data_IF_106579773074
#
_entry.id   IF_106579773074
#
_cell.length_a   1.000
_cell.length_b   1.000
_cell.length_c   1.000
_cell.angle_alpha   90.00
_cell.angle_beta   90.00
_cell.angle_gamma   90.00
#
_symmetry.space_group_name_H-M   'P 1'
#
loop_
_entity.id
_entity.type
_entity.pdbx_description
1 polymer ?
#
# COMPACT_ATOMS: atom_id res chain seq x y z
N UNK A 1 6.83 35.52 -6.24
CA UNK A 1 7.25 34.45 -6.51
C UNK A 1 6.61 34.18 -8.18
N UNK A 2 7.01 34.48 -9.14
CA UNK A 2 7.30 34.43 -10.29
C UNK A 2 7.19 32.37 -10.65
N UNK A 3 5.86 31.91 -10.12
CA UNK A 3 6.68 30.32 -10.93
C UNK A 3 5.83 29.88 -12.58
N UNK A 4 6.97 29.29 -13.08
CA UNK A 4 6.97 29.16 -14.37
C UNK A 4 6.13 27.11 -14.16
N UNK A 5 5.03 27.78 -14.74
CA UNK A 5 4.25 26.05 -14.64
C UNK A 5 3.92 26.03 -16.44
N UNK A 6 5.08 26.43 -17.36
CA UNK A 6 5.06 25.89 -18.85
C UNK A 6 5.00 24.18 -19.04
N UNK A 7 6.23 23.69 -17.98
CA UNK A 7 6.31 22.28 -17.73
C UNK A 7 5.62 21.71 -16.49
N UNK A 8 5.34 20.89 -16.47
CA UNK A 8 4.46 20.50 -15.13
C UNK A 8 5.77 20.19 -14.00
N UNK A 9 5.39 20.47 -12.72
CA UNK A 9 6.06 20.66 -11.51
C UNK A 9 6.11 19.24 -10.99
N UNK A 10 7.15 18.56 -10.94
CA UNK A 10 7.24 17.41 -10.07
C UNK A 10 7.82 18.19 -8.52
N UNK A 11 6.99 17.52 -7.34
CA UNK A 11 6.77 18.08 -6.15
C UNK A 11 6.99 16.66 -5.31
N UNK A 12 7.92 16.29 -4.10
CA UNK A 12 8.00 15.75 -3.70
C UNK A 12 7.86 15.73 -2.15
N UNK A 13 6.68 14.87 -1.78
CA UNK A 13 5.97 14.71 -0.75
C UNK A 13 6.70 13.81 0.90
N UNK A 14 7.39 14.63 1.32
CA UNK A 14 8.05 14.13 2.80
C UNK A 14 7.19 13.71 3.76
N UNK A 15 6.51 12.60 3.63
CA UNK A 15 5.53 12.05 4.64
C UNK A 15 6.04 11.14 5.81
N UNK A 16 7.12 11.33 6.34
CA UNK A 16 8.09 11.10 6.90
C UNK A 16 7.85 11.21 8.71
N UNK A 17 7.98 10.49 9.40
CA UNK A 17 7.33 11.38 11.33
C UNK A 17 9.61 10.99 11.63
N UNK A 18 10.15 11.55 11.10
CA UNK A 18 11.59 11.77 11.21
C UNK A 18 12.06 13.17 10.14
N UNK A 19 12.33 14.01 10.71
CA UNK A 19 12.94 15.31 9.71
C UNK A 19 14.64 14.88 9.53
N UNK A 20 15.38 13.81 10.12
CA UNK A 20 16.66 13.60 9.21
C UNK A 20 16.15 12.90 8.11
N UNK A 21 15.32 11.68 8.43
CA UNK A 21 15.09 11.07 7.43
C UNK A 21 14.37 11.87 6.12
N UNK A 22 13.80 12.74 6.36
CA UNK A 22 12.93 13.60 4.99
C UNK A 22 13.76 14.56 4.78
N UNK A 23 14.98 14.92 5.16
CA UNK A 23 16.33 15.92 4.41
C UNK A 23 16.80 14.88 3.92
N UNK A 24 17.57 13.76 4.47
CA UNK A 24 17.89 12.99 3.44
C UNK A 24 17.32 12.34 2.28
N UNK A 25 16.36 12.41 2.00
CA UNK A 25 15.45 11.74 1.02
C UNK A 25 15.39 13.00 -0.18
N UNK A 26 15.36 14.24 0.44
CA UNK A 26 14.99 15.53 0.02
C UNK A 26 16.60 15.88 -0.69
N UNK A 27 17.38 15.77 -0.40
CA UNK A 27 18.90 15.88 -1.02
C UNK A 27 18.91 14.79 -2.01
N UNK A 28 18.59 13.92 -2.14
CA UNK A 28 18.88 12.57 -3.18
C UNK A 28 17.47 13.23 -4.03
N UNK A 29 16.30 13.73 -3.87
CA UNK A 29 15.01 14.35 -4.55
C UNK A 29 15.89 14.99 -5.92
N UNK A 30 16.17 16.02 -4.85
CA UNK A 30 16.60 17.44 -5.27
C UNK A 30 18.09 17.63 -6.17
N UNK A 31 18.85 16.78 -5.99
CA UNK A 31 20.22 16.23 -6.66
C UNK A 31 19.71 15.58 -8.18
N UNK A 32 18.25 15.04 -7.92
CA UNK A 32 17.88 14.42 -9.26
C UNK A 32 16.63 15.30 -10.22
N UNK A 33 16.66 16.46 -9.37
CA UNK A 33 15.80 17.09 -10.11
C UNK A 33 14.87 17.63 -10.04
N UNK A 34 14.08 17.11 -8.95
CA UNK A 34 12.24 17.68 -8.24
C UNK A 34 12.73 18.99 -8.00
N UNK A 35 11.61 19.63 -8.22
CA UNK A 35 11.27 20.77 -8.72
C UNK A 35 10.87 21.81 -7.09
N UNK A 36 9.98 20.70 -6.49
CA UNK A 36 9.43 21.44 -5.60
C UNK A 36 9.63 20.23 -4.08
N UNK A 37 9.44 20.87 -3.08
CA UNK A 37 9.59 19.94 -1.59
C UNK A 37 8.37 20.14 -1.07
N UNK A 38 8.11 19.33 0.02
CA UNK A 38 6.88 19.14 0.10
C UNK A 38 6.70 19.15 2.29
N UNK A 39 6.78 19.59 3.22
CA UNK A 39 6.84 19.49 4.33
C UNK A 39 5.40 18.55 4.31
N UNK A 40 5.28 17.16 4.24
CA UNK A 40 4.21 16.84 4.00
C UNK A 40 3.51 16.64 5.99
N UNK A 41 1.92 16.21 5.73
CA UNK A 41 1.46 16.34 7.19
C UNK A 41 2.05 15.53 8.32
N UNK A 42 2.31 14.32 8.10
CA UNK A 42 3.30 13.73 9.58
C UNK A 42 4.31 14.37 9.64
N UNK A 43 4.89 15.20 8.92
CA UNK A 43 6.28 15.32 9.09
C UNK A 43 6.26 16.34 10.33
N UNK A 44 5.50 17.45 9.77
CA UNK A 44 4.67 18.73 10.56
C UNK A 44 4.20 18.66 12.14
N UNK A 45 3.00 17.59 12.07
CA UNK A 45 2.68 17.08 13.10
C UNK A 45 3.79 15.80 14.25
N UNK A 46 4.26 15.40 13.25
CA UNK A 46 5.80 15.16 14.71
C UNK A 46 6.81 15.80 14.77
N UNK A 47 6.97 16.82 14.21
CA UNK A 47 8.46 17.72 14.41
C UNK A 47 8.11 19.43 14.09
N UNK A 48 6.82 19.35 14.43
CA UNK A 48 5.85 20.78 14.20
C UNK A 48 6.85 21.61 13.21
N UNK A 49 6.37 23.19 13.29
CA UNK A 49 7.13 24.18 12.35
C UNK A 49 8.86 23.97 12.37
N UNK A 50 9.36 23.87 13.14
CA UNK A 50 10.89 23.31 12.78
C UNK A 50 11.19 22.28 11.72
N UNK A 51 10.42 21.37 11.21
CA UNK A 51 10.66 20.55 10.02
C UNK A 51 10.55 21.37 8.59
N UNK A 52 9.47 22.78 8.61
CA UNK A 52 9.75 24.12 7.51
C UNK A 52 11.28 24.59 7.75
N UNK A 53 11.07 24.76 8.97
CA UNK A 53 12.49 25.79 9.54
C UNK A 53 13.81 25.07 8.49
N UNK A 54 14.19 24.10 8.72
CA UNK A 54 15.12 22.75 8.47
C UNK A 54 15.07 22.74 6.91
N UNK A 55 13.72 22.47 6.44
CA UNK A 55 14.01 22.34 4.92
C UNK A 55 14.40 23.17 4.52
N UNK A 56 13.59 25.33 4.72
CA UNK A 56 13.96 25.83 4.24
C UNK A 56 15.76 26.46 4.82
N UNK A 57 16.42 26.08 5.50
CA UNK A 57 18.02 26.27 6.26
C UNK A 57 18.69 25.40 4.94
N UNK A 58 18.47 24.00 5.23
CA UNK A 58 19.08 23.27 3.54
C UNK A 58 18.54 23.48 2.67
N UNK A 59 17.61 23.87 2.39
CA UNK A 59 17.09 24.42 0.43
C UNK A 59 16.77 25.55 0.78
N UNK A 60 17.64 26.70 0.92
CA UNK A 60 17.54 28.25 0.85
C UNK A 60 16.68 28.45 -0.97
N UNK A 61 16.71 28.52 -1.90
CA UNK A 61 16.20 28.52 -3.17
C UNK A 61 14.85 27.71 -3.56
N UNK A 62 15.02 26.32 -2.67
CA UNK A 62 13.50 25.73 -3.36
C UNK A 62 12.61 26.33 -3.08
N UNK A 63 11.42 26.11 -3.64
CA UNK A 63 9.88 25.87 -3.15
C UNK A 63 9.72 25.28 -2.07
N UNK A 64 9.19 25.48 -1.24
CA UNK A 64 8.44 24.86 0.34
C UNK A 64 7.48 24.81 0.57
N UNK A 65 6.53 23.77 0.14
CA UNK A 65 5.08 23.53 0.36
C UNK A 65 5.20 22.75 1.43
N UNK A 66 4.40 23.87 2.36
CA UNK A 66 3.86 23.07 3.85
C UNK A 66 2.37 22.61 3.79
N UNK A 67 2.18 21.29 3.84
CA UNK A 67 0.78 20.56 4.09
C UNK A 67 0.50 20.32 5.19
N UNK A 68 0.01 21.91 5.50
CA UNK A 68 -1.00 22.47 7.21
C UNK A 68 -2.28 21.41 7.29
N UNK A 69 -2.94 20.84 6.32
CA UNK A 69 -4.18 20.45 6.06
C UNK A 69 -5.16 21.46 7.31
N UNK A 70 -4.47 22.90 6.62
CA UNK A 70 -5.66 23.72 7.77
C UNK A 70 -7.46 23.28 7.80
N UNK A 71 -7.90 23.43 8.69
CA UNK A 71 -9.30 23.51 9.04
C UNK A 71 -9.89 24.37 10.09
N UNK A 72 -9.31 25.13 10.35
CA UNK A 72 -9.74 25.94 11.59
C UNK A 72 -8.30 27.02 11.92
N UNK A 73 -8.92 28.12 12.17
CA UNK A 73 -7.65 29.41 12.59
C UNK A 73 -6.88 30.20 11.40
N UNK A 74 -7.44 29.93 10.40
CA UNK A 74 -6.63 29.95 8.97
C UNK A 74 -5.78 31.32 8.62
N UNK A 75 -5.89 32.49 9.50
CA UNK A 75 -4.85 33.14 9.49
C UNK A 75 -3.78 32.99 10.18
N UNK A 76 -4.13 32.01 11.55
CA UNK A 76 -2.73 31.92 12.49
C UNK A 76 -1.66 31.10 11.57
N UNK A 77 -2.56 30.21 11.15
CA UNK A 77 -1.26 28.97 10.30
C UNK A 77 -1.24 29.29 9.61
N UNK A 78 -1.54 30.27 7.87
CA UNK A 78 -1.03 30.52 7.16
C UNK A 78 0.43 31.66 7.89
N UNK A 79 -0.05 32.40 8.45
CA UNK A 79 1.05 33.19 8.87
C UNK A 79 2.41 32.34 9.45
N UNK A 80 1.84 30.88 10.83
CA UNK A 80 3.19 30.72 11.10
C UNK A 80 3.84 30.18 10.09
N UNK A 81 3.04 28.98 8.96
CA UNK A 81 3.73 28.47 7.86
C UNK A 81 4.85 29.42 7.50
N UNK A 82 4.42 30.88 6.98
CA UNK A 82 5.16 31.66 6.27
C UNK A 82 6.60 32.18 7.05
N UNK A 83 5.89 31.89 8.26
CA UNK A 83 7.13 32.86 9.51
C UNK A 83 8.50 31.62 9.19
N UNK A 84 7.84 30.18 9.51
CA UNK A 84 8.79 28.85 9.11
C UNK A 84 9.34 29.20 7.86
N UNK A 85 8.75 29.51 6.84
CA UNK A 85 9.78 29.35 5.26
C UNK A 85 9.32 28.96 4.43
N UNK A 86 7.85 28.76 4.83
CA UNK A 86 6.96 28.02 3.88
C UNK A 86 6.85 28.92 2.56
N UNK A 87 6.85 28.60 1.09
CA UNK A 87 6.51 29.40 -0.27
C UNK A 87 4.83 29.02 -0.18
N UNK A 88 4.43 27.94 -0.11
CA UNK A 88 2.71 27.71 -0.29
C UNK A 88 2.52 26.92 1.22
N UNK A 89 1.10 27.08 1.13
CA UNK A 89 0.51 26.69 2.80
C UNK A 89 -0.25 25.89 2.30
N UNK A 90 -1.18 24.75 3.01
CA UNK A 90 -2.37 23.73 2.35
C UNK A 90 -3.43 24.04 3.20
N UNK A 91 -4.87 24.27 2.77
CA UNK A 91 -5.65 24.50 3.69
C UNK A 91 -6.84 23.50 2.87
N UNK A 92 -7.29 23.15 3.60
CA UNK A 92 -8.64 22.16 3.30
C UNK A 92 -9.91 22.68 2.64
N UNK A 93 -10.06 22.06 1.30
CA UNK A 93 -11.36 22.69 0.87
C UNK A 93 -12.44 22.07 1.36
N UNK A 94 -12.61 20.91 1.88
CA UNK A 94 -13.43 20.62 3.85
C UNK A 94 -13.93 21.88 4.74
N UNK A 95 -13.07 22.45 4.84
CA UNK A 95 -12.44 23.85 5.62
C UNK A 95 -13.91 24.62 6.17
N UNK A 96 -14.73 25.52 6.82
CA UNK A 96 -15.43 26.74 6.41
C UNK A 96 -15.21 27.49 5.34
N UNK A 97 -15.91 27.97 4.85
CA UNK A 97 -15.55 29.14 3.73
C UNK A 97 -14.96 30.54 4.57
N UNK A 98 -15.16 30.89 5.45
CA UNK A 98 -14.58 31.56 6.57
C UNK A 98 -13.42 31.43 6.83
N UNK A 99 -12.89 30.05 6.87
CA UNK A 99 -11.55 29.63 7.33
C UNK A 99 -10.65 30.07 5.63
N UNK A 100 -11.02 29.18 4.55
CA UNK A 100 -10.70 29.35 3.39
C UNK A 100 -10.17 30.73 3.32
N UNK A 101 -11.10 31.73 3.05
CA UNK A 101 -11.34 32.95 2.92
C UNK A 101 -10.09 33.83 3.76
N UNK A 102 -9.82 33.43 4.60
CA UNK A 102 -9.13 34.06 5.92
C UNK A 102 -7.62 33.44 5.40
N UNK A 103 -7.14 32.14 5.46
CA UNK A 103 -6.40 31.81 4.54
C UNK A 103 -5.79 32.26 3.83
N UNK A 104 -6.73 32.36 2.49
CA UNK A 104 -6.37 33.09 0.76
C UNK A 104 -5.93 34.71 1.35
N UNK A 105 -6.86 35.12 2.60
CA UNK A 105 -5.88 36.79 2.82
C UNK A 105 -4.73 36.77 3.53
N UNK A 106 -5.03 35.95 4.66
CA UNK A 106 -3.42 36.07 5.13
C UNK A 106 -2.16 35.85 4.58
N UNK A 107 -2.32 34.21 3.31
CA UNK A 107 -1.55 34.14 2.37
C UNK A 107 -0.96 35.55 1.36
N UNK A 108 -1.90 36.35 1.02
CA UNK A 108 -1.20 37.86 0.69
C UNK A 108 -0.66 38.55 1.48
N UNK A 109 -1.32 38.82 2.79
CA UNK A 109 -0.84 40.04 3.55
C UNK A 109 0.77 38.98 3.85
N UNK A 110 1.22 37.75 4.05
CA UNK A 110 2.57 37.69 4.68
C UNK A 110 3.37 36.84 3.43
N UNK A 111 2.62 37.07 1.98
CA UNK A 111 3.79 36.82 0.75
C UNK A 111 4.10 35.21 0.10
N UNK A 112 2.83 34.19 0.96
CA UNK A 112 3.10 33.05 0.54
C UNK A 112 1.83 32.58 -0.36
N UNK A 113 1.66 31.64 -0.75
CA UNK A 113 0.74 31.25 -1.98
C UNK A 113 -0.64 30.00 -1.07
N UNK A 114 -1.68 29.69 -1.54
CA UNK A 114 -2.45 29.18 -0.69
C UNK A 114 -3.23 27.55 -1.45
N UNK A 115 -2.79 27.12 -1.42
CA UNK A 115 -3.28 25.63 -2.02
C UNK A 115 -4.69 25.01 -1.58
N UNK A 116 -5.37 25.03 -2.03
CA UNK A 116 -6.85 24.34 -1.30
C UNK A 116 -7.14 22.93 -1.88
N UNK A 117 -6.46 22.06 -1.06
CA UNK A 117 -6.97 20.36 -1.01
C UNK A 117 -8.30 20.11 -0.92
N UNK A 118 -8.68 19.55 -2.32
CA UNK A 118 -9.93 18.83 -2.24
C UNK A 118 -10.33 17.32 -1.29
N UNK A 119 -9.69 17.04 -0.81
CA UNK A 119 -9.45 15.48 0.21
C UNK A 119 -11.21 16.01 0.81
N UNK A 120 -11.24 14.65 1.08
CA UNK A 120 -12.88 14.68 1.85
C UNK A 120 -14.22 15.83 1.37
N UNK A 121 -14.04 16.78 -0.05
CA UNK A 121 -14.96 16.97 -0.15
C UNK A 121 -15.54 16.53 -1.06
N UNK A 122 -17.09 16.07 -1.21
CA UNK A 122 -18.26 15.62 -1.81
C UNK A 122 -18.09 15.95 -3.13
N UNK A 123 -18.69 17.36 -3.45
CA UNK A 123 -18.41 18.25 -4.73
C UNK A 123 -17.31 18.82 -5.01
N UNK A 124 -16.34 17.93 -5.85
CA UNK A 124 -15.12 18.74 -6.28
C UNK A 124 -14.87 20.21 -7.08
N UNK A 125 -15.83 19.41 -8.11
CA UNK A 125 -16.15 20.51 -9.00
C UNK A 125 -16.28 22.07 -8.73
N UNK A 126 -17.74 22.02 -7.69
CA UNK A 126 -18.75 23.29 -7.51
C UNK A 126 -17.43 23.86 -6.24
N UNK A 127 -16.87 22.86 -5.36
CA UNK A 127 -15.56 23.60 -4.83
C UNK A 127 -14.73 24.21 -5.12
N UNK A 128 -13.95 23.70 -6.34
CA UNK A 128 -12.90 24.64 -6.97
C UNK A 128 -13.56 25.46 -7.54
N UNK A 129 -14.32 25.65 -8.20
CA UNK A 129 -14.72 26.85 -9.01
C UNK A 129 -15.10 28.32 -8.03
N UNK A 130 -15.71 27.75 -6.66
CA UNK A 130 -15.67 28.60 -5.50
C UNK A 130 -14.51 29.17 -5.10
N UNK A 131 -13.18 28.22 -4.61
CA UNK A 131 -12.23 28.42 -4.27
C UNK A 131 -11.67 29.26 -5.35
N UNK A 132 -11.43 29.29 -6.21
CA UNK A 132 -10.92 30.21 -7.52
C UNK A 132 -11.30 31.70 -7.47
N UNK A 133 -12.71 31.47 -7.36
CA UNK A 133 -13.72 32.78 -7.20
C UNK A 133 -13.09 33.85 -6.20
N UNK A 134 -13.07 32.61 -4.68
CA UNK A 134 -11.80 33.82 -3.85
C UNK A 134 -10.62 34.09 -3.68
N UNK A 135 -10.08 33.97 -4.63
CA UNK A 135 -8.20 33.80 -5.23
C UNK A 135 -7.69 32.85 -4.54
N UNK A 136 -7.38 31.57 -4.03
CA UNK A 136 -6.76 30.65 -4.47
C UNK A 136 -5.69 30.38 -5.27
N UNK A 137 -4.77 30.55 -5.48
CA UNK A 137 -3.57 30.13 -5.97
C UNK A 137 -3.28 29.04 -6.70
N UNK A 138 -3.83 27.66 -6.21
CA UNK A 138 -3.64 26.51 -6.34
C UNK A 138 -5.00 25.64 -6.11
N UNK A 139 -5.56 25.03 -6.48
CA UNK A 139 -6.29 23.24 -6.45
C UNK A 139 -5.82 22.28 -5.78
N UNK A 140 -5.55 21.44 -5.22
CA UNK A 140 -5.42 19.78 -4.23
C UNK A 140 -6.32 18.59 -5.10
N UNK A 141 -5.93 18.04 -6.07
CA UNK A 141 -7.10 17.07 -6.33
C UNK A 141 -6.17 16.10 -5.47
N UNK A 142 -6.58 15.58 -4.08
CA UNK A 142 -5.80 14.13 -3.39
C UNK A 142 -6.65 12.77 -3.18
N UNK A 143 -5.98 12.09 -3.84
CA UNK A 143 -6.64 10.52 -3.20
C UNK A 143 -6.44 9.83 -2.24
N UNK A 144 -6.79 9.81 -0.81
CA UNK A 144 -6.36 9.38 0.30
C UNK A 144 -5.71 8.46 0.54
N UNK A 145 -4.76 8.00 1.42
CA UNK A 145 -4.10 6.65 0.74
C UNK A 145 -5.15 5.29 1.21
N UNK A 146 -5.86 5.54 2.27
CA UNK A 146 -7.08 4.46 2.39
C UNK A 146 -7.58 4.18 0.96
N UNK A 147 -8.27 5.24 0.07
CA UNK A 147 -9.05 5.23 -0.80
C UNK A 147 -8.09 4.44 -2.22
N UNK A 148 -6.65 4.81 -1.82
CA UNK A 148 -5.71 3.85 -2.74
C UNK A 148 -5.67 2.67 -2.77
N UNK A 149 -5.52 2.03 -1.58
CA UNK A 149 -5.72 0.62 -0.88
C UNK A 149 -6.67 0.34 -1.38
N UNK A 150 -7.77 0.92 -1.87
CA UNK A 150 -8.67 -0.02 -2.38
C UNK A 150 -9.17 0.41 -3.97
N UNK A 151 -8.07 0.96 -4.39
CA UNK A 151 -7.44 0.62 -5.74
C UNK A 151 -8.49 2.14 -6.66
N UNK A 152 -8.55 3.04 -6.03
CA UNK A 152 -8.95 4.22 -6.51
C UNK A 152 -7.92 5.24 -7.12
N UNK A 153 -8.52 6.30 -7.62
CA UNK A 153 -7.28 6.91 -8.86
C UNK A 153 -7.88 8.48 -8.79
N UNK A 154 -6.80 9.60 -9.05
CA UNK A 154 -7.83 10.66 -9.28
C UNK A 154 -8.12 11.56 -10.59
N UNK A 155 -7.66 10.58 -11.65
CA UNK A 155 -7.70 11.03 -12.82
C UNK A 155 -8.81 11.36 -13.55
N UNK A 156 -10.00 11.06 -12.96
CA UNK A 156 -11.32 11.21 -13.78
C UNK A 156 -11.73 12.45 -13.48
N UNK A 157 -11.95 12.63 -11.79
CA UNK A 157 -11.89 14.12 -11.13
C UNK A 157 -11.24 14.82 -11.96
N UNK A 158 -9.84 14.85 -11.74
CA UNK A 158 -8.94 15.73 -12.06
C UNK A 158 -8.96 16.60 -13.68
N UNK A 159 -9.23 15.87 -14.44
CA UNK A 159 -9.47 16.01 -15.93
C UNK A 159 -11.30 17.25 -16.28
N UNK A 160 -12.09 16.51 -15.18
CA UNK A 160 -13.48 17.37 -14.88
C UNK A 160 -12.86 18.39 -14.98
N UNK A 161 -12.09 18.77 -13.36
CA UNK A 161 -11.77 19.51 -13.02
C UNK A 161 -11.01 20.90 -13.60
N UNK A 162 -10.09 20.36 -14.39
CA UNK A 162 -9.32 20.83 -15.44
C UNK A 162 -10.01 22.27 -15.94
N UNK A 163 -11.31 21.49 -16.93
CA UNK A 163 -12.71 21.80 -17.88
C UNK A 163 -12.76 22.93 -17.20
N UNK A 164 -13.15 23.08 -15.69
CA UNK A 164 -13.87 24.19 -15.27
C UNK A 164 -13.22 25.08 -14.67
N UNK A 165 -11.80 25.29 -13.94
CA UNK A 165 -11.22 26.11 -13.12
C UNK A 165 -9.47 26.40 -13.98
N UNK A 166 -9.22 27.55 -14.10
CA UNK A 166 -8.11 28.44 -14.62
C UNK A 166 -7.07 28.07 -13.85
N UNK A 167 -7.23 27.93 -12.65
CA UNK A 167 -6.15 28.28 -11.64
C UNK A 167 -5.44 26.89 -11.73
N UNK A 168 -3.69 26.91 -11.60
CA UNK A 168 -3.16 25.37 -11.58
C UNK A 168 -3.99 24.37 -10.71
N UNK A 169 -3.52 23.04 -11.32
CA UNK A 169 -3.68 22.02 -10.45
C UNK A 169 -3.51 20.98 -9.62
N UNK A 170 -2.76 20.98 -8.49
CA UNK A 170 -1.54 19.90 -7.78
C UNK A 170 -2.61 18.49 -7.96
N UNK A 171 -2.05 17.58 -8.11
CA UNK A 171 -2.83 16.00 -8.29
C UNK A 171 -1.79 15.00 -7.36
N UNK A 172 -2.34 14.48 -5.82
CA UNK A 172 -1.52 13.27 -5.62
C UNK A 172 -2.00 12.29 -5.13
N UNK A 173 -1.67 11.04 -5.01
CA UNK A 173 -2.03 9.87 -4.63
C UNK A 173 -1.76 8.54 -5.53
N UNK A 174 -1.14 7.55 -5.36
CA UNK A 174 -0.50 6.74 -6.35
C UNK A 174 0.01 7.26 -7.43
N UNK A 175 0.60 8.23 -7.01
CA UNK A 175 1.20 8.26 -8.76
C UNK A 175 2.78 7.89 -8.53
N UNK A 176 3.21 7.12 -9.90
CA UNK A 176 4.24 6.47 -9.65
C UNK A 176 5.04 7.04 -12.06
N UNK A 177 6.35 6.36 -11.97
CA UNK A 177 6.40 6.74 -13.27
C UNK A 177 5.76 6.09 -14.45
N UNK A 178 4.71 5.23 -14.39
CA UNK A 178 3.76 4.85 -15.29
C UNK A 178 2.72 5.75 -15.16
N UNK A 179 1.43 5.96 -13.84
CA UNK A 179 0.71 6.35 -13.92
C UNK A 179 0.48 8.08 -14.23
N UNK A 180 2.14 9.32 -13.91
CA UNK A 180 2.42 10.10 -13.86
C UNK A 180 1.52 11.05 -15.18
N UNK A 181 1.83 9.94 -16.54
CA UNK A 181 1.71 10.70 -17.75
C UNK A 181 0.15 10.75 -18.09
N UNK A 182 -0.27 9.67 -17.37
CA UNK A 182 -2.05 9.94 -16.96
C UNK A 182 -2.44 11.23 -16.16
N UNK A 183 -1.65 11.75 -15.39
CA UNK A 183 -2.01 12.69 -14.71
C UNK A 183 -1.91 14.27 -15.35
N UNK A 184 -0.42 13.90 -16.05
CA UNK A 184 -0.40 15.34 -16.76
C UNK A 184 -1.38 15.24 -18.32
N UNK A 185 -1.61 14.18 -18.82
CA UNK A 185 -2.54 14.46 -19.63
C UNK A 185 -3.88 14.57 -19.50
N UNK A 186 -4.36 14.30 -17.85
CA UNK A 186 -5.38 14.99 -17.64
C UNK A 186 -5.74 16.29 -17.02
N UNK A 187 -3.99 17.31 -17.40
CA UNK A 187 -4.38 18.44 -17.20
C UNK A 187 -3.38 19.18 -16.18
N UNK A 188 -3.07 17.91 -15.08
CA UNK A 188 -1.80 18.25 -13.75
C UNK A 188 -0.94 19.66 -14.27
N UNK A 189 -0.71 20.66 -13.53
CA UNK A 189 0.12 21.35 -13.62
C UNK A 189 1.30 21.01 -12.35
N UNK A 190 0.71 20.52 -11.08
CA UNK A 190 1.76 20.06 -10.32
C UNK A 190 1.57 18.78 -9.98
N UNK A 191 2.83 17.49 -10.12
CA UNK A 191 2.73 16.71 -10.02
C UNK A 191 3.41 16.07 -8.35
N UNK A 192 2.41 16.05 -7.11
CA UNK A 192 2.78 15.45 -5.73
C UNK A 192 2.75 13.92 -5.64
N UNK A 193 4.27 13.26 -5.39
CA UNK A 193 4.87 12.34 -5.78
C UNK A 193 5.62 11.49 -3.85
N UNK A 194 4.83 11.02 -3.47
CA UNK A 194 5.15 10.70 -1.80
C UNK A 194 5.74 9.37 -1.85
N UNK A 195 5.30 8.24 -1.81
CA UNK A 195 5.79 7.00 -1.74
C UNK A 195 6.30 6.84 -2.78
N UNK A 196 6.21 6.98 -4.35
CA UNK A 196 6.75 6.29 -5.23
C UNK A 196 8.55 6.84 -5.21
N UNK A 197 9.33 8.09 -4.91
CA UNK A 197 10.18 8.90 -4.92
C UNK A 197 10.83 8.51 -2.95
N UNK A 198 9.58 8.82 -1.80
CA UNK A 198 10.57 8.54 -0.30
C UNK A 198 10.83 6.93 -0.32
N UNK A 199 9.53 6.44 -0.87
CA UNK A 199 9.94 4.51 -0.08
C UNK A 199 11.01 3.73 -1.05
N UNK A 200 11.35 4.60 -2.42
CA UNK A 200 12.18 3.84 -3.56
C UNK A 200 13.91 3.71 -3.00
N UNK A 201 14.44 2.46 -3.18
CA UNK A 201 15.26 1.90 -3.03
C UNK A 201 16.56 2.70 -3.06
N UNK A 202 16.03 3.16 -4.80
CA UNK A 202 17.09 4.43 -5.18
C UNK A 202 16.16 5.35 -5.52
N UNK A 203 16.54 6.08 -5.05
CA UNK A 203 15.40 7.81 -5.25
C UNK A 203 16.17 8.33 -5.91
N UNK A 204 17.17 8.71 -6.38
CA UNK A 204 17.99 9.20 -7.64
C UNK A 204 17.13 8.96 -8.96
N UNK A 205 17.26 7.44 -9.09
CA UNK A 205 16.39 6.82 -10.39
C UNK A 205 15.12 6.96 -10.42
N UNK A 206 14.58 6.37 -9.38
CA UNK A 206 13.36 7.09 -9.11
C UNK A 206 12.44 8.43 -9.77
N UNK A 207 13.28 9.38 -9.09
CA UNK A 207 12.94 10.80 -9.61
C UNK A 207 13.46 11.00 -11.47
N UNK A 208 14.70 10.70 -11.66
CA UNK A 208 14.74 10.41 -12.84
C UNK A 208 13.68 10.13 -14.06
N UNK A 209 13.24 8.75 -13.46
CA UNK A 209 12.42 8.20 -14.27
C UNK A 209 10.83 9.05 -14.38
N UNK A 210 10.17 9.55 -13.18
CA UNK A 210 9.63 10.67 -13.24
C UNK A 210 9.64 11.95 -13.85
N UNK A 211 10.53 12.69 -13.88
CA UNK A 211 11.29 13.92 -14.53
C UNK A 211 10.91 13.10 -15.98
N UNK A 212 11.60 12.18 -16.64
CA UNK A 212 12.26 11.73 -18.10
C UNK A 212 9.75 11.19 -18.71
N UNK A 213 9.59 10.59 -17.80
CA UNK A 213 7.82 10.44 -17.95
C UNK A 213 7.11 11.76 -17.97
N UNK A 214 7.20 12.86 -17.64
CA UNK A 214 6.67 13.85 -17.24
C UNK A 214 6.87 14.43 -18.64
N UNK A 215 8.40 15.25 -19.00
CA UNK A 215 8.63 15.26 -20.57
C UNK A 215 8.67 14.53 -21.36
N UNK A 216 8.98 13.43 -21.28
CA UNK A 216 8.80 12.05 -23.05
C UNK A 216 7.56 12.08 -22.93
N UNK A 217 6.48 12.17 -22.12
CA UNK A 217 4.77 11.73 -22.13
C UNK A 217 4.74 10.08 -22.23
N UNK A 218 5.91 9.53 -22.05
CA UNK A 218 5.99 8.26 -22.42
C UNK A 218 5.96 7.32 -20.43
N UNK A 219 4.86 6.51 -20.73
CA UNK A 219 4.78 5.51 -19.33
C UNK A 219 6.68 5.09 -19.42
N UNK A 220 7.12 5.00 -18.24
CA UNK A 220 8.35 4.12 -17.73
C UNK A 220 7.65 2.85 -16.99
N UNK A 221 8.03 1.58 -16.78
CA UNK A 221 7.35 0.76 -16.42
C UNK A 221 8.07 0.74 -15.35
N UNK A 222 7.10 0.27 -13.82
CA UNK A 222 7.51 0.73 -12.60
C UNK A 222 6.89 -1.22 -11.91
N UNK A 223 7.94 -1.34 -10.71
CA UNK A 223 7.75 -2.75 -10.45
C UNK A 223 6.48 -2.63 -9.23
N UNK A 224 7.03 -1.61 -8.46
CA UNK A 224 6.70 -1.42 -7.10
C UNK A 224 5.73 -0.10 -7.12
N UNK A 225 4.86 0.12 -5.92
CA UNK A 225 4.17 1.63 -5.90
C UNK A 225 2.52 1.15 -6.87
N UNK A 226 2.75 0.03 -6.94
CA UNK A 226 1.35 -0.33 -7.79
C UNK A 226 0.02 -0.63 -6.95
N UNK A 227 -0.98 -0.56 -6.99
CA UNK A 227 -2.20 -0.64 -6.18
C UNK A 227 -2.98 -1.00 -6.69
N UNK A 228 -3.59 -2.59 -7.00
CA UNK A 228 -4.72 -3.52 -7.75
C UNK A 228 -6.16 -2.53 -7.46
N UNK A 229 -7.19 -2.86 -8.59
CA UNK A 229 -8.18 -2.45 -8.47
C UNK A 229 -8.73 -3.87 -8.45
N UNK A 230 -8.40 -4.67 -9.08
CA UNK A 230 -8.70 -5.93 -9.68
C UNK A 230 -8.52 -7.13 -8.01
N UNK A 231 -10.31 -7.93 -7.74
CA UNK A 231 -10.37 -8.74 -7.19
C UNK A 231 -9.11 -10.28 -7.45
N UNK A 232 -8.56 -10.30 -8.12
CA UNK A 232 -7.26 -11.05 -8.33
C UNK A 232 -6.30 -10.09 -8.04
N UNK A 233 -5.75 -10.89 -6.79
CA UNK A 233 -4.55 -9.65 -6.38
C UNK A 233 -3.32 -10.92 -6.29
N UNK A 234 -3.51 -11.78 -7.45
CA UNK A 234 -2.44 -12.90 -7.02
C UNK A 234 -1.00 -12.19 -7.36
N UNK A 235 -0.53 -11.70 -8.63
CA UNK A 235 0.43 -10.66 -8.83
C UNK A 235 0.86 -10.39 -7.75
N UNK A 236 0.22 -9.39 -6.82
CA UNK A 236 0.88 -8.73 -5.88
C UNK A 236 1.06 -10.12 -4.54
N UNK A 237 0.27 -10.93 -4.14
CA UNK A 237 0.59 -11.62 -3.42
C UNK A 237 2.16 -12.48 -3.54
N UNK A 238 2.33 -12.83 -4.73
CA UNK A 238 3.61 -13.68 -5.14
C UNK A 238 4.63 -12.68 -4.55
N UNK A 239 4.60 -10.85 -4.83
CA UNK A 239 5.71 -9.82 -4.43
C UNK A 239 5.76 -10.32 -2.79
N UNK A 240 4.95 -9.98 -2.29
CA UNK A 240 4.62 -10.02 -0.77
C UNK A 240 4.76 -11.26 -0.24
N UNK A 241 5.10 -11.42 1.21
CA UNK A 241 4.91 -12.04 2.05
C UNK A 241 4.50 -12.31 2.78
N UNK A 242 3.81 -13.78 3.96
CA UNK A 242 3.10 -13.77 5.10
C UNK A 242 3.48 -12.64 6.04
N UNK A 243 4.35 -12.78 6.45
CA UNK A 243 4.87 -11.61 7.09
C UNK A 243 4.11 -10.09 6.89
N UNK A 244 4.38 -9.61 5.48
CA UNK A 244 3.62 -8.22 4.90
C UNK A 244 2.43 -8.03 4.95
N UNK A 245 1.89 -9.32 4.90
CA UNK A 245 0.50 -9.27 5.06
C UNK A 245 -0.15 -9.41 6.63
N UNK A 246 1.01 -9.90 7.31
CA UNK A 246 0.36 -9.86 9.15
C UNK A 246 0.57 -8.49 9.16
N UNK A 247 1.99 -7.51 9.08
CA UNK A 247 2.55 -6.17 9.32
C UNK A 247 1.30 -5.15 8.41
N UNK A 248 0.47 -5.38 7.41
CA UNK A 248 0.44 -4.71 6.63
C UNK A 248 -1.84 -4.44 6.77
N UNK A 249 -2.16 -5.65 7.50
CA UNK A 249 -3.40 -5.94 8.12
C UNK A 249 -3.42 -5.86 9.47
N UNK A 250 -2.98 -4.75 10.07
CA UNK A 250 -2.64 -4.43 11.73
C UNK A 250 -2.89 -5.69 12.68
N UNK A 251 -1.06 -6.23 12.35
CA UNK A 251 -1.01 -7.65 12.90
C UNK A 251 -1.93 -8.91 12.84
N UNK A 252 -2.70 -8.98 11.37
CA UNK A 252 -3.35 -10.41 11.35
C UNK A 252 -2.71 -11.58 11.65
N UNK A 253 -3.47 -12.17 12.48
CA UNK A 253 -2.92 -13.92 13.10
C UNK A 253 -2.95 -14.59 12.12
N UNK A 254 -1.87 -15.50 11.75
CA UNK A 254 -2.12 -16.20 10.85
C UNK A 254 -2.78 -17.89 11.70
N UNK A 255 -2.64 -18.83 10.31
CA UNK A 255 -3.18 -20.27 11.28
C UNK A 255 -2.24 -21.03 11.84
N UNK A 256 -1.89 -21.10 13.28
CA UNK A 256 -1.29 -21.58 14.48
C UNK A 256 -1.32 -23.28 14.13
N UNK A 257 -0.78 -23.38 14.55
CA UNK A 257 0.11 -24.92 14.86
C UNK A 257 -0.19 -25.96 13.40
N UNK A 258 -0.20 -25.58 12.14
CA UNK A 258 0.05 -26.19 11.28
C UNK A 258 1.17 -25.84 10.09
N UNK A 259 2.50 -26.75 9.91
CA UNK A 259 3.05 -26.36 9.52
C UNK A 259 3.47 -26.77 8.09
N UNK A 260 4.42 -26.27 7.52
CA UNK A 260 5.24 -26.66 6.47
C UNK A 260 5.87 -27.86 6.28
N UNK A 261 4.97 -29.21 5.41
CA UNK A 261 5.70 -30.18 5.15
C UNK A 261 6.44 -30.12 3.86
N UNK A 262 6.37 -29.29 2.76
CA UNK A 262 7.36 -29.29 1.73
C UNK A 262 8.47 -28.19 1.91
N UNK A 263 9.67 -28.65 1.62
CA UNK A 263 10.45 -27.54 1.48
C UNK A 263 10.12 -26.12 0.64
N UNK A 264 10.31 -24.89 1.06
CA UNK A 264 10.55 -23.84 0.66
C UNK A 264 9.44 -23.09 -0.49
N UNK A 265 8.75 -23.83 -0.30
CA UNK A 265 7.21 -23.42 -1.41
C UNK A 265 6.16 -22.47 -1.03
N UNK A 266 5.95 -21.53 -2.00
CA UNK A 266 5.14 -20.41 -1.94
C UNK A 266 3.93 -20.95 -2.25
N UNK A 267 2.89 -20.69 -1.55
CA UNK A 267 1.51 -21.05 -2.28
C UNK A 267 0.36 -20.41 -1.82
N UNK A 268 -0.11 -19.77 -3.05
CA UNK A 268 -1.65 -18.61 -3.34
C UNK A 268 -2.23 -19.29 -4.23
N UNK A 269 -3.77 -19.07 -3.10
CA UNK A 269 -4.87 -19.72 -4.19
C UNK A 269 -5.79 -18.89 -3.23
N UNK A 270 -7.21 -19.15 -3.91
CA UNK A 270 -8.33 -19.38 -3.58
C UNK A 270 -8.94 -20.57 -2.74
N UNK A 271 -9.72 -20.70 -1.18
CA UNK A 271 -9.83 -21.76 -0.78
C UNK A 271 -11.01 -22.58 -1.22
N UNK A 272 -10.68 -23.55 -1.44
CA UNK A 272 -11.35 -24.97 -1.79
C UNK A 272 -11.90 -25.69 0.10
N UNK A 273 -12.87 -25.21 0.44
CA UNK A 273 -12.56 -25.65 1.89
C UNK A 273 -13.27 -26.82 2.28
N UNK A 274 -13.10 -28.12 2.90
CA UNK A 274 -13.37 -29.49 3.35
C UNK A 274 -13.62 -29.58 4.69
N UNK A 275 -14.91 -29.88 5.15
CA UNK A 275 -14.91 -30.70 6.21
C UNK A 275 -14.77 -32.09 5.86
N UNK A 276 -14.19 -32.79 6.96
CA UNK A 276 -13.92 -34.20 6.99
C UNK A 276 -13.58 -34.96 8.38
N UNK A 277 -13.97 -36.18 8.35
CA UNK A 277 -13.81 -36.62 9.62
C UNK A 277 -12.00 -37.02 9.90
N UNK A 278 -11.52 -37.40 11.05
CA UNK A 278 -10.19 -38.08 10.87
C UNK A 278 -9.97 -39.38 9.81
N UNK A 279 -9.22 -39.38 8.90
CA UNK A 279 -8.99 -40.93 8.32
C UNK A 279 -9.55 -40.91 7.32
N UNK A 280 -11.21 -40.10 6.71
CA UNK A 280 -11.44 -40.36 5.94
C UNK A 280 -11.45 -39.11 4.95
N UNK A 281 -10.37 -39.69 3.62
CA UNK A 281 -10.26 -39.19 2.61
C UNK A 281 -11.14 -38.92 1.61
N UNK A 282 -12.71 -39.41 1.28
CA UNK A 282 -13.14 -39.47 0.16
C UNK A 282 -13.38 -37.86 -0.05
N UNK A 283 -13.76 -37.19 0.51
CA UNK A 283 -14.15 -35.40 0.17
C UNK A 283 -12.91 -34.96 0.05
N UNK A 284 -11.60 -35.04 0.56
CA UNK A 284 -10.14 -34.56 0.66
C UNK A 284 -9.83 -34.46 -1.75
N UNK A 285 -10.20 -35.97 -1.83
CA UNK A 285 -10.19 -36.63 -3.04
C UNK A 285 -11.27 -35.73 -4.30
N UNK A 286 -12.61 -35.94 -3.52
CA UNK A 286 -13.36 -35.38 -4.37
C UNK A 286 -13.28 -33.44 -4.70
N UNK A 287 -12.94 -32.86 -3.41
CA UNK A 287 -12.34 -31.54 -3.81
C UNK A 287 -10.95 -30.86 -4.85
N UNK A 288 -10.46 -32.09 -4.79
CA UNK A 288 -9.46 -32.11 -6.49
C UNK A 288 -10.40 -31.76 -7.90
N UNK A 289 -11.37 -32.43 -7.68
CA UNK A 289 -12.26 -32.37 -8.80
C UNK A 289 -12.83 -31.02 -8.83
N UNK A 290 -13.68 -30.61 -8.06
CA UNK A 290 -14.75 -29.56 -8.10
C UNK A 290 -13.58 -28.37 -7.58
N UNK A 291 -12.44 -28.22 -7.62
CA UNK A 291 -11.58 -27.09 -7.30
C UNK A 291 -11.09 -26.72 -8.74
N UNK A 292 -10.58 -25.28 -9.08
CA UNK A 292 -9.91 -24.48 -9.99
C UNK A 292 -8.76 -24.29 -10.59
N UNK A 293 -7.98 -24.70 -11.58
CA UNK A 293 -6.22 -24.40 -11.44
C UNK A 293 -5.99 -23.14 -10.39
N UNK A 294 -5.25 -23.31 -9.84
CA UNK A 294 -4.90 -22.33 -8.90
C UNK A 294 -5.21 -22.00 -7.28
N UNK A 295 -6.33 -22.65 -7.74
CA UNK A 295 -6.71 -22.57 -6.00
C UNK A 295 -6.22 -23.52 -5.19
N UNK A 296 -6.32 -23.42 -3.39
CA UNK A 296 -5.71 -24.50 -2.64
C UNK A 296 -6.98 -25.02 -1.95
N UNK A 297 -6.86 -26.32 -1.22
CA UNK A 297 -8.08 -26.81 -0.64
C UNK A 297 -7.22 -27.19 0.25
N UNK A 298 -8.41 -26.66 1.26
CA UNK A 298 -8.15 -26.15 3.13
C UNK A 298 -9.75 -27.37 3.75
N UNK A 299 -8.06 -28.53 4.48
CA UNK A 299 -9.26 -29.23 5.30
C UNK A 299 -9.34 -29.28 6.38
N UNK A 300 -10.27 -29.20 7.12
CA UNK A 300 -10.48 -29.85 8.43
C UNK A 300 -11.49 -31.16 8.79
N UNK A 301 -10.24 -31.78 9.17
CA UNK A 301 -10.25 -32.96 9.44
C UNK A 301 -10.17 -32.94 11.02
N UNK A 302 -10.36 -32.26 12.12
CA UNK A 302 -10.93 -32.23 13.78
C UNK A 302 -9.65 -31.85 14.41
N UNK A 303 -8.23 -31.48 13.54
CA UNK A 303 -6.71 -31.64 14.27
C UNK A 303 -6.27 -32.93 14.18
N UNK A 304 -6.48 -33.92 14.02
CA UNK A 304 -5.97 -35.40 14.67
C UNK A 304 -5.75 -36.20 13.54
N UNK A 305 -4.99 -37.48 13.39
CA UNK A 305 -5.49 -38.62 12.63
C UNK A 305 -6.35 -39.66 12.77
N UNK A 306 -6.47 -40.47 11.50
CA UNK A 306 -5.30 -41.14 10.69
C UNK A 306 -5.44 -39.80 9.75
N UNK A 307 -4.32 -40.03 8.71
CA UNK A 307 -3.87 -39.12 7.20
C UNK A 307 -5.32 -39.12 6.48
N UNK A 308 -5.41 -38.14 6.01
CA UNK A 308 -6.63 -37.74 4.94
C UNK A 308 -6.10 -37.24 3.48
N UNK A 309 -4.86 -37.03 3.70
CA UNK A 309 -4.09 -36.71 1.91
C UNK A 309 -3.12 -37.10 2.37
N UNK A 310 -2.04 -37.71 1.26
CA UNK A 310 -1.11 -38.26 0.73
C UNK A 310 -0.37 -38.03 -0.57
N UNK A 311 0.59 -38.98 -0.96
CA UNK A 311 0.87 -38.74 -2.38
C UNK A 311 0.52 -38.81 -3.86
N UNK A 312 -0.66 -39.75 -3.82
CA UNK A 312 -1.45 -39.77 -5.11
C UNK A 312 -2.47 -38.71 -4.84
N UNK A 313 -3.17 -38.20 -4.13
CA UNK A 313 -3.48 -36.84 -3.94
C UNK A 313 -3.09 -36.18 -4.24
N UNK A 314 -2.04 -35.63 -3.93
CA UNK A 314 -0.58 -34.88 -4.44
C UNK A 314 -0.28 -34.75 -5.90
N UNK A 315 -0.29 -36.32 -6.63
CA UNK A 315 -0.33 -35.84 -7.78
C UNK A 315 -1.65 -35.62 -8.55
N UNK A 316 -2.62 -35.98 -8.22
CA UNK A 316 -3.64 -35.62 -8.82
C UNK A 316 -4.06 -34.19 -8.49
N UNK A 317 -3.81 -33.69 -7.57
CA UNK A 317 -4.00 -32.23 -7.36
C UNK A 317 -2.73 -31.04 -8.46
N UNK A 318 -1.46 -31.84 -8.60
CA UNK A 318 -0.76 -31.04 -9.54
C UNK A 318 -1.46 -31.07 -11.21
N UNK A 319 -1.89 -32.28 -11.12
CA UNK A 319 -2.29 -32.72 -12.19
C UNK A 319 -3.43 -31.67 -13.05
N UNK A 320 -4.28 -31.24 -11.79
CA UNK A 320 -5.25 -30.36 -12.01
C UNK A 320 -4.82 -28.77 -12.10
N UNK A 321 -3.43 -28.42 -11.68
CA UNK A 321 -3.24 -27.29 -11.67
C UNK A 321 -3.47 -26.67 -10.31
N UNK A 322 -3.17 -27.19 -8.99
CA UNK A 322 -4.06 -26.55 -7.62
C UNK A 322 -2.57 -26.39 -7.35
N UNK A 323 -3.36 -25.39 -6.34
CA UNK A 323 -1.57 -24.19 -5.87
C UNK A 323 -0.92 -25.27 -4.60
N UNK A 324 -2.10 -25.50 -3.89
CA UNK A 324 -1.25 -26.63 -2.66
C UNK A 324 -2.53 -27.37 -1.61
N UNK A 325 -1.90 -27.61 -0.81
CA UNK A 325 -3.16 -27.95 0.66
C UNK A 325 -2.42 -27.76 2.06
N UNK A 326 -3.72 -27.34 2.83
CA UNK A 326 -3.82 -27.07 3.80
C UNK A 326 -4.81 -27.87 4.38
N UNK A 327 -3.96 -29.24 5.92
CA UNK A 327 -4.55 -29.73 6.13
C UNK A 327 -4.82 -29.86 7.85
N UNK A 328 -6.01 -29.16 8.44
CA UNK A 328 -5.78 -29.08 10.03
C UNK A 328 -6.29 -30.97 9.78
N UNK A 329 -5.46 -31.73 10.53
CA UNK A 329 -5.19 -33.25 10.72
C UNK A 329 -4.06 -33.76 10.46
N UNK A 330 -4.10 -34.71 9.59
CA UNK A 330 -2.38 -35.71 9.12
C UNK A 330 -2.67 -35.69 7.68
N UNK A 331 -0.89 -35.76 7.18
CA UNK A 331 -1.49 -36.18 6.00
C UNK A 331 0.25 -37.16 6.21
N UNK A 332 0.58 -38.04 5.08
CA UNK A 332 1.45 -38.91 5.19
C UNK A 332 2.47 -39.05 3.44
N UNK A 333 3.43 -39.70 3.42
CA UNK A 333 4.18 -39.54 2.35
C UNK A 333 4.60 -38.61 2.44
N UNK A 334 5.31 -38.04 3.41
CA UNK A 334 5.66 -36.55 3.44
C UNK A 334 6.82 -36.39 2.45
N UNK A 335 7.81 -36.85 2.53
CA UNK A 335 8.54 -37.42 1.71
C UNK A 335 8.70 -37.46 0.05
N UNK A 336 8.00 -37.79 -0.53
CA UNK A 336 7.28 -37.76 -1.77
C UNK A 336 6.87 -36.52 -2.44
N UNK A 337 6.06 -36.20 -1.14
CA UNK A 337 5.11 -34.66 -1.39
C UNK A 337 6.21 -33.74 -1.25
N UNK A 338 7.33 -34.01 -0.71
CA UNK A 338 8.67 -33.20 -0.77
C UNK A 338 9.39 -33.01 -2.30
N UNK A 339 9.70 -34.03 -2.72
CA UNK A 339 9.93 -34.60 -4.05
C UNK A 339 9.34 -33.78 -4.97
N UNK A 340 8.14 -33.91 -4.88
CA UNK A 340 7.12 -33.18 -5.74
C UNK A 340 7.21 -31.44 -6.03
N UNK A 341 7.47 -31.09 -4.94
CA UNK A 341 7.60 -29.86 -4.50
C UNK A 341 6.22 -29.27 -4.45
N UNK A 342 5.33 -29.74 -4.35
CA UNK A 342 3.91 -29.32 -3.34
C UNK A 342 3.73 -28.78 -2.56
N UNK A 343 3.27 -27.51 -2.55
CA UNK A 343 3.11 -26.30 -1.78
C UNK A 343 1.88 -27.33 -0.44
N UNK A 344 2.65 -28.39 0.53
CA UNK A 344 1.70 -28.87 1.64
C UNK A 344 2.08 -28.14 3.19
N UNK A 345 1.02 -28.04 3.80
CA UNK A 345 0.76 -27.94 5.10
C UNK A 345 -0.06 -28.79 5.58
N UNK A 346 0.38 -29.23 7.18
CA UNK A 346 -0.52 -29.81 8.24
C UNK A 346 0.03 -29.52 9.31
N UNK A 347 -1.30 -30.36 10.17
CA UNK A 347 -0.64 -30.22 12.00
C UNK A 347 -0.25 -31.57 12.60
N UNK A 348 0.11 -32.58 11.78
CA UNK A 348 0.74 -33.50 11.69
C UNK A 348 0.81 -34.50 10.71
N UNK A 349 2.09 -35.47 10.71
CA UNK A 349 2.48 -36.40 9.81
C UNK A 349 2.88 -37.83 10.60
N UNK A 350 1.69 -38.37 9.74
CA UNK A 350 2.05 -40.14 10.11
C UNK A 350 1.59 -41.21 8.70
N UNK A 351 2.08 -42.48 9.45
CA UNK A 351 2.38 -43.45 8.24
C UNK A 351 0.60 -44.05 8.21
N UNK A 352 -0.20 -43.92 9.12
CA UNK A 352 -1.30 -44.93 8.98
C UNK A 352 -2.51 -43.66 8.30
N UNK A 353 -3.49 -44.21 7.36
CA UNK A 353 -4.63 -43.16 6.79
C UNK A 353 -5.81 -44.25 7.73
N UNK A 354 -6.76 -43.63 7.36
CA UNK A 354 -7.96 -44.35 7.54
C UNK A 354 -8.88 -45.01 6.11
N UNK A 355 -10.07 -45.13 6.08
CA UNK A 355 -11.18 -45.53 4.87
C UNK A 355 -11.75 -44.06 4.17
N UNK A 356 -12.17 -44.62 3.19
CA UNK A 356 -12.92 -43.45 2.79
C UNK A 356 -14.77 -44.05 2.72
N UNK A 357 -15.13 -43.40 3.84
CA UNK A 357 -16.25 -43.32 3.82
C UNK A 357 -17.30 -41.85 3.11
N UNK A 358 -16.81 -40.86 2.57
CA UNK A 358 -17.36 -39.84 2.37
C UNK A 358 -18.57 -39.03 2.97
N UNK A 359 -18.03 -39.44 4.31
CA UNK A 359 -18.57 -38.04 5.25
C UNK A 359 -17.93 -36.90 5.75
N UNK A 360 -18.80 -35.82 5.68
CA UNK A 360 -18.04 -34.45 5.34
C UNK A 360 -19.04 -33.10 4.20
N UNK A 361 -18.44 -32.38 3.96
CA UNK A 361 -18.94 -31.22 3.38
C UNK A 361 -17.94 -30.91 2.37
N UNK A 362 -18.00 -29.66 1.06
CA UNK A 362 -17.35 -29.39 0.60
C UNK A 362 -17.93 -27.98 0.34
N UNK A 363 -16.83 -26.74 0.36
CA UNK A 363 -17.65 -25.22 -0.07
C UNK A 363 -18.04 -24.89 0.88
N UNK A 364 -18.23 -25.52 2.15
CA UNK A 364 -18.92 -24.67 3.61
C UNK A 364 -17.63 -23.80 4.53
N UNK A 365 -18.32 -22.81 5.57
CA UNK A 365 -16.93 -22.55 6.49
C UNK A 365 -16.48 -23.35 7.37
N UNK A 366 -15.34 -23.11 7.41
CA UNK A 366 -14.70 -24.21 8.28
C UNK A 366 -13.89 -23.24 9.49
N UNK A 367 -13.49 -23.80 10.54
CA UNK A 367 -12.67 -23.30 11.55
C UNK A 367 -11.97 -23.46 11.96
N UNK A 368 -10.19 -23.20 11.39
CA UNK A 368 -8.60 -23.78 11.90
C UNK A 368 -8.39 -22.61 12.85
N UNK A 369 -7.58 -23.08 14.09
CA UNK A 369 -7.12 -22.71 14.98
C UNK A 369 -7.39 -20.99 15.49
N UNK A 370 -9.18 -21.22 15.68
CA UNK A 370 -9.76 -19.95 16.08
C UNK A 370 -10.49 -18.77 14.45
N UNK A 371 -9.69 -19.24 13.56
CA UNK A 371 -10.13 -17.97 12.31
C UNK A 371 -10.79 -19.29 11.50
N UNK A 372 -12.08 -18.56 10.92
CA UNK A 372 -13.35 -18.92 10.01
C UNK A 372 -12.86 -18.85 8.70
N UNK A 373 -12.55 -19.85 7.88
CA UNK A 373 -12.28 -19.71 6.40
C UNK A 373 -13.47 -20.29 5.48
N UNK A 374 -13.72 -19.10 4.89
CA UNK A 374 -14.90 -19.72 3.84
C UNK A 374 -14.50 -19.95 2.35
N UNK A 375 -14.90 -20.36 1.77
CA UNK A 375 -15.09 -20.98 0.21
C UNK A 375 -14.52 -19.81 -0.91
N UNK A 376 -13.43 -19.78 -0.92
CA UNK A 376 -13.21 -18.44 -1.76
C UNK A 376 -12.64 -17.18 -1.02
N UNK A 377 -11.93 -17.66 0.13
CA UNK A 377 -11.26 -16.43 0.82
C UNK A 377 -9.75 -16.78 0.18
N UNK A 378 -8.43 -16.02 0.22
CA UNK A 378 -7.59 -16.09 -0.07
C UNK A 378 -6.68 -16.59 0.36
N UNK A 379 -5.69 -17.81 0.50
CA UNK A 379 -5.07 -18.25 1.05
C UNK A 379 -3.70 -18.16 0.60
N UNK A 380 -2.24 -17.66 1.36
CA UNK A 380 -0.96 -17.58 1.37
C UNK A 380 -0.07 -18.21 2.41
N UNK A 381 0.60 -19.20 2.01
CA UNK A 381 1.26 -19.61 2.90
C UNK A 381 2.92 -19.74 2.27
N UNK A 382 3.80 -19.39 3.45
CA UNK A 382 5.01 -19.26 2.97
C UNK A 382 6.13 -20.23 4.13
N UNK A 383 7.42 -19.94 4.07
CA UNK A 383 8.13 -20.48 5.18
C UNK A 383 8.10 -20.37 6.54
N UNK A 384 7.16 -18.61 6.82
CA UNK A 384 6.89 -18.66 8.21
C UNK A 384 5.82 -19.10 8.43
N UNK A 385 4.51 -19.60 7.45
CA UNK A 385 3.11 -20.16 7.76
C UNK A 385 2.29 -19.64 6.91
N UNK A 386 1.19 -19.48 7.36
CA UNK A 386 -0.12 -19.34 6.53
C UNK A 386 -1.11 -18.51 6.83
N UNK A 387 -1.07 -17.18 6.24
CA UNK A 387 -2.15 -16.29 6.47
C UNK A 387 -3.54 -16.53 5.97
N UNK A 388 -4.85 -16.12 6.18
CA UNK A 388 -5.88 -15.98 5.26
C UNK A 388 -6.99 -14.81 5.67
N UNK A 389 -7.31 -13.99 4.22
CA UNK A 389 -7.22 -13.25 4.04
C UNK A 389 -9.23 -13.21 3.37
N UNK A 390 -10.03 -12.76 3.95
CA UNK A 390 -11.41 -13.09 3.49
C UNK A 390 -11.90 -11.94 2.27
N UNK A 391 -11.72 -12.89 0.83
CA UNK A 391 -12.48 -12.49 -0.01
C UNK A 391 -12.79 -11.10 -0.17
N UNK A 392 -13.77 -10.44 0.40
CA UNK A 392 -14.41 -9.02 0.69
C UNK A 392 -12.91 -7.89 0.97
N UNK A 393 -11.93 -8.31 1.54
CA UNK A 393 -11.09 -7.64 2.26
C UNK A 393 -9.65 -8.01 1.74
N UNK A 394 -9.29 -8.58 0.89
CA UNK A 394 -8.36 -9.53 0.85
C UNK A 394 -7.68 -8.55 -0.36
N UNK A 395 -8.06 -7.73 -1.19
CA UNK A 395 -7.72 -6.84 -2.28
C UNK A 395 -7.13 -5.74 -1.78
N UNK A 396 -8.12 -5.11 -0.45
CA UNK A 396 -7.40 -3.63 0.80
C UNK A 396 -5.83 -4.32 1.34
N UNK A 397 -6.27 -5.82 1.69
CA UNK A 397 -5.07 -6.05 2.12
C UNK A 397 -3.81 -6.23 1.60
N UNK A 398 -3.85 -6.86 0.43
CA UNK A 398 -2.88 -7.14 -0.67
C UNK A 398 -2.13 -6.00 -0.94
N UNK A 399 -2.64 -5.01 -0.93
CA UNK A 399 -2.40 -3.12 -1.13
C UNK A 399 -1.41 -2.90 -0.44
N UNK A 400 -2.31 -2.94 1.35
CA UNK A 400 -1.46 -2.71 2.37
C UNK A 400 -0.02 -3.63 2.49
N UNK A 401 0.18 -4.97 2.37
CA UNK A 401 0.79 -5.81 1.89
C UNK A 401 2.21 -5.11 1.08
N UNK A 402 1.59 -4.90 0.27
CA UNK A 402 2.67 -4.16 -0.65
C UNK A 402 3.10 -2.67 -0.28
N UNK A 403 2.53 -1.79 0.15
CA UNK A 403 3.01 -1.26 1.10
C UNK A 403 3.94 -1.26 2.23
N UNK A 404 3.92 -2.22 2.60
CA UNK A 404 4.81 -2.65 4.05
C UNK A 404 6.01 -3.00 3.39
N UNK A 405 5.93 -4.04 2.33
CA UNK A 405 7.10 -4.13 1.35
C UNK A 405 8.14 -2.92 0.77
N UNK A 406 7.32 -2.66 0.19
CA UNK A 406 8.19 -1.16 -0.18
C UNK A 406 8.59 0.07 0.47
N UNK A 407 8.06 -0.22 2.07
CA UNK A 407 8.42 0.54 3.22
C UNK A 407 9.83 -0.28 3.61
N UNK A 408 9.34 -1.16 3.68
CA UNK A 408 10.90 -2.30 4.75
C UNK A 408 12.01 -2.33 3.23
N UNK A 409 11.69 -2.62 1.84
CA UNK A 409 12.76 -2.51 1.79
C UNK A 409 13.45 -1.30 0.70
N UNK A 410 12.97 0.43 1.37
CA UNK A 410 13.47 1.36 1.93
C UNK A 410 14.66 1.37 3.05
N UNK A 411 13.72 0.68 4.29
CA UNK A 411 14.50 0.46 5.71
C UNK A 411 15.76 -0.45 5.69
N UNK A 412 15.64 -1.10 4.57
CA UNK A 412 16.69 -2.45 4.25
C UNK A 412 17.81 -1.75 3.79
N UNK A 413 17.83 -0.67 2.80
CA UNK A 413 18.74 -0.05 1.94
C UNK A 413 19.09 1.12 3.22
N UNK A 414 18.28 1.94 3.55
CA UNK A 414 19.29 2.71 4.89
C UNK A 414 20.31 2.19 6.02
N UNK A 415 19.37 1.07 6.41
CA UNK A 415 20.40 -0.30 7.18
C UNK A 415 21.98 -0.39 6.75
N UNK A 416 21.80 -0.92 5.11
CA UNK A 416 23.20 -1.58 4.50
C UNK A 416 23.87 -0.88 3.98
N UNK A 417 23.02 0.49 3.27
CA UNK A 417 23.91 1.51 3.06
C UNK A 417 24.46 2.88 3.85
N UNK A 418 23.61 3.54 4.38
CA UNK A 418 23.34 4.34 5.46
C UNK A 418 23.64 4.53 6.53
N UNK A 419 24.73 3.06 6.95
CA UNK A 419 25.07 2.78 8.21
C UNK A 419 24.02 3.28 9.31
N UNK A 420 23.57 3.14 9.59
CA UNK A 420 22.12 3.05 10.42
C UNK A 420 22.00 2.12 11.14
N UNK A 421 20.83 2.02 12.35
CA UNK A 421 20.25 0.63 12.49
C UNK A 421 18.78 0.95 13.05
N UNK A 422 18.58 -0.28 12.87
CA UNK A 422 16.65 -0.73 12.76
C UNK A 422 15.97 0.78 14.03
N UNK A 423 16.57 0.34 15.00
CA UNK A 423 16.56 1.40 16.06
C UNK A 423 15.91 2.77 15.87
N UNK A 424 16.72 2.82 15.21
CA UNK A 424 17.14 4.62 14.92
C UNK A 424 16.42 4.86 13.16
N UNK A 425 16.40 4.04 12.42
CA UNK A 425 15.15 3.94 11.51
C UNK A 425 13.85 4.02 11.65
N UNK A 426 13.55 3.19 12.81
CA UNK A 426 12.03 3.10 13.68
C UNK A 426 12.13 4.22 14.67
N UNK A 427 12.77 4.71 14.97
CA UNK A 427 12.87 5.17 15.75
C UNK A 427 12.06 4.94 17.34
N UNK A 428 12.56 3.79 17.61
CA UNK A 428 11.88 3.06 18.49
C UNK A 428 11.99 3.86 20.25
N UNK A 429 13.16 4.59 20.32
CA UNK A 429 13.01 5.49 22.05
C UNK A 429 11.69 6.71 21.72
N UNK A 430 11.90 6.92 20.61
CA UNK A 430 10.65 7.62 20.54
C UNK A 430 8.99 7.15 21.33
N UNK A 431 8.69 5.87 20.95
CA UNK A 431 7.99 4.95 21.07
C UNK A 431 7.94 4.63 23.09
N UNK A 432 8.51 5.00 23.81
CA UNK A 432 8.90 4.79 24.55
C UNK A 432 7.70 5.03 26.14
N UNK A 433 6.56 4.75 26.13
CA UNK A 433 5.64 4.86 27.07
C UNK A 433 6.20 4.70 28.39
N UNK A 434 6.42 6.14 28.93
CA UNK A 434 7.12 6.12 30.50
C UNK A 434 6.00 5.66 31.40
#
# INVERSE_FOLDING_TARGET
MNINLDTPILQVALDFINLRRAINVAREAVDAGVDWIEAGTPLIKSEGLDSIRALRKEFPTATIVADMKTMDAGRVEMETAAKAGADIAVVMGSATDATIKECISAGKNYGIKVEVDLLGVADCVSRSIEVEKWGADFIGIHTAIDEQMQGSRPFERLKEICSKVSIPIAVAGGINSETVVDAVNAGAKIIIVGGAICKATDIKTATENLKKAISSREKIAEEFFKRTSSDDIREILEKVSTANISDGSHRLKGLTGINCVSLESKMIGRAVTVRTYPGDWAKPVEAIDVAEPGDVIVIDSGGVGPAVWGELATQSAIQKGISGVVVNGAIRDSGEIRKLQFPAFAKLVMPNAGEPKGFGEIGIPINISGITIDNGDWVMGDSDGLMVMPKREAKEMANYAMDWLERENRIREEISHGKTSLGEVTELLKWTKK
#
